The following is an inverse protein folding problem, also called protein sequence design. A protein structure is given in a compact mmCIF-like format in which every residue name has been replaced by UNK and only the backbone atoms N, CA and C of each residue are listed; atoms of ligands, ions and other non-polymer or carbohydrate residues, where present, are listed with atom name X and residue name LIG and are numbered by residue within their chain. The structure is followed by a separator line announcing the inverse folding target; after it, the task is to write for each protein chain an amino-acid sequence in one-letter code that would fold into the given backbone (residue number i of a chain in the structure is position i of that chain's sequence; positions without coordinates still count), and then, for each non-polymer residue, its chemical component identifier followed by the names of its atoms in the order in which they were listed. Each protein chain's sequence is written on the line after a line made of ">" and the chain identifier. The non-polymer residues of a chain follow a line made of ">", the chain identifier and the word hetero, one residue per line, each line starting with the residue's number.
data_IF_314131501095
#
_entry.id   IF_314131501095
#
_cell.length_a   1.000
_cell.length_b   1.000
_cell.length_c   1.000
_cell.angle_alpha   90.00
_cell.angle_beta   90.00
_cell.angle_gamma   90.00
#
_symmetry.space_group_name_H-M   'P 1'
#
loop_
_entity.id
_entity.type
_entity.pdbx_description
1 polymer ?
#
# COMPACT_ATOMS: atom_id res chain seq x y z
N UNK A 1 14.26 35.23 32.28
CA UNK A 1 13.85 35.66 30.78
C UNK A 1 13.61 34.25 30.63
N UNK A 2 12.38 33.85 31.09
CA UNK A 2 12.40 32.12 30.45
C UNK A 2 11.51 32.50 29.02
N UNK A 3 12.23 32.01 27.99
CA UNK A 3 11.29 32.03 26.68
C UNK A 3 10.08 31.17 26.69
N UNK A 4 9.18 31.23 26.82
CA UNK A 4 7.98 30.15 26.72
C UNK A 4 7.81 29.96 25.25
N UNK A 5 8.55 28.63 25.23
CA UNK A 5 8.63 27.78 24.34
C UNK A 5 7.11 27.64 23.52
N UNK A 6 6.41 28.05 22.80
CA UNK A 6 5.18 27.58 21.95
C UNK A 6 5.50 26.27 21.30
N UNK A 7 5.38 25.22 22.07
CA UNK A 7 5.39 23.90 21.39
C UNK A 7 4.09 24.25 20.19
N UNK A 8 4.60 23.98 19.30
CA UNK A 8 3.88 24.13 17.91
C UNK A 8 3.51 22.25 18.03
N UNK A 9 3.03 21.60 18.69
CA UNK A 9 2.30 20.53 18.59
C UNK A 9 1.98 19.57 17.27
N UNK A 10 2.92 19.41 16.12
CA UNK A 10 1.94 18.77 14.94
C UNK A 10 1.87 17.12 15.10
N UNK A 11 0.66 16.64 14.78
CA UNK A 11 0.60 14.79 14.72
C UNK A 11 0.51 14.82 12.63
N UNK A 12 1.21 14.16 12.90
CA UNK A 12 0.98 12.96 11.08
C UNK A 12 0.25 11.73 11.61
N UNK A 13 0.07 11.23 10.54
CA UNK A 13 -0.17 9.71 10.68
C UNK A 13 1.06 9.57 9.88
N UNK A 14 1.08 7.87 10.05
CA UNK A 14 2.07 7.10 9.78
C UNK A 14 1.12 5.63 8.97
N UNK A 15 1.44 5.07 7.56
CA UNK A 15 0.83 3.29 7.67
C UNK A 15 1.83 3.15 6.80
N UNK A 16 1.33 1.47 7.09
CA UNK A 16 2.42 0.64 6.49
C UNK A 16 1.55 -0.50 5.61
N UNK A 17 1.81 -1.73 4.59
CA UNK A 17 1.20 -2.84 4.78
C UNK A 17 1.82 -3.95 5.75
N UNK A 18 0.50 -4.35 5.98
CA UNK A 18 0.62 -5.46 7.20
C UNK A 18 1.68 -6.47 7.12
N UNK A 19 2.24 -6.47 5.88
CA UNK A 19 3.08 -7.53 5.02
C UNK A 19 4.56 -6.39 5.45
N UNK A 20 4.62 -5.33 5.11
CA UNK A 20 5.96 -4.63 5.26
C UNK A 20 6.19 -4.22 6.46
N UNK A 21 7.43 -3.69 7.01
CA UNK A 21 8.08 -3.34 7.61
C UNK A 21 8.21 -1.35 7.73
N UNK A 22 8.20 -1.14 6.58
CA UNK A 22 7.90 0.19 5.89
C UNK A 22 7.18 1.22 6.09
N UNK A 23 7.37 2.41 6.96
CA UNK A 23 6.22 3.18 7.27
C UNK A 23 6.28 4.54 6.43
N UNK A 24 5.41 4.59 5.99
CA UNK A 24 4.86 5.75 5.42
C UNK A 24 4.14 7.07 5.87
N UNK A 25 4.58 8.19 5.31
CA UNK A 25 3.67 8.95 5.73
C UNK A 25 2.60 9.41 5.00
N UNK A 26 1.11 9.78 5.48
CA UNK A 26 0.28 9.88 5.18
C UNK A 26 0.19 11.94 4.82
N UNK A 27 -0.38 11.97 3.76
CA UNK A 27 -0.15 13.75 3.72
C UNK A 27 -1.73 14.09 3.22
N UNK A 28 -2.29 14.47 4.16
CA UNK A 28 -3.61 15.12 4.21
C UNK A 28 -4.04 16.03 3.08
N UNK A 29 -4.95 16.15 1.91
CA UNK A 29 -5.01 17.12 1.31
C UNK A 29 -5.35 18.61 2.15
N UNK A 30 -5.84 18.25 3.47
CA UNK A 30 -6.32 19.49 4.12
C UNK A 30 -5.61 19.25 5.36
N UNK A 31 -5.27 20.61 6.18
CA UNK A 31 -4.68 20.95 7.45
C UNK A 31 -5.59 20.26 8.68
N UNK A 32 -5.17 19.03 9.75
CA UNK A 32 -5.42 18.25 10.42
C UNK A 32 -6.02 19.90 11.58
N UNK A 33 -7.39 19.86 11.25
CA UNK A 33 -7.78 20.71 12.54
C UNK A 33 -8.92 19.69 13.31
N UNK A 34 -8.75 18.92 12.73
CA UNK A 34 -9.89 18.09 14.25
C UNK A 34 -9.26 16.77 15.13
N UNK A 35 -10.00 16.34 15.54
CA UNK A 35 -9.34 14.99 16.71
C UNK A 35 -9.13 13.78 16.01
N UNK A 36 -10.00 13.88 14.27
CA UNK A 36 -10.16 13.00 13.70
C UNK A 36 -9.52 13.21 12.49
N UNK A 37 -8.66 11.50 11.79
CA UNK A 37 -8.52 11.97 10.67
C UNK A 37 -8.71 10.74 9.69
N UNK A 38 -9.37 10.95 8.30
CA UNK A 38 -9.89 10.65 7.36
C UNK A 38 -8.12 9.92 6.36
N UNK A 39 -8.11 8.83 6.51
CA UNK A 39 -6.41 8.33 5.10
C UNK A 39 -7.22 7.82 4.42
N UNK A 40 -7.33 8.47 3.47
CA UNK A 40 -7.79 8.21 1.55
C UNK A 40 -6.84 7.71 0.68
N UNK A 41 -7.23 7.50 -0.34
CA UNK A 41 -6.22 6.68 -1.69
C UNK A 41 -5.73 5.31 -0.86
N UNK A 42 -6.57 5.01 -0.27
CA UNK A 42 -5.87 3.13 -0.04
C UNK A 42 -5.90 2.38 -0.90
N UNK A 43 -5.33 1.66 -1.01
CA UNK A 43 -5.86 0.16 -2.35
C UNK A 43 -7.19 -0.51 -1.34
N UNK A 44 -7.91 -0.91 -2.27
CA UNK A 44 -8.73 -2.10 -2.19
C UNK A 44 -8.46 -3.01 -1.38
N UNK A 45 -9.18 -3.88 -0.63
CA UNK A 45 -8.51 -5.21 -0.43
C UNK A 45 -7.78 -5.53 0.14
N UNK A 46 -6.83 -4.48 0.46
CA UNK A 46 -5.57 -4.54 1.45
C UNK A 46 -5.04 -3.80 2.82
N UNK A 47 -4.22 -4.79 3.69
CA UNK A 47 -3.93 -5.13 5.01
C UNK A 47 -3.46 -3.75 5.43
N UNK A 48 -3.48 -2.63 6.12
CA UNK A 48 -2.90 -1.53 6.52
C UNK A 48 -2.45 -1.97 8.13
N UNK A 49 -1.49 -0.74 8.87
CA UNK A 49 -1.50 -0.77 10.21
C UNK A 49 -1.05 1.08 10.05
N UNK A 50 -1.68 1.22 10.79
CA UNK A 50 -1.30 2.83 11.17
C UNK A 50 -1.07 3.10 12.54
N UNK A 51 -0.32 4.33 12.66
CA UNK A 51 0.41 5.20 13.44
C UNK A 51 0.05 6.07 13.69
N UNK A 52 0.41 7.07 15.08
CA UNK A 52 0.49 8.58 15.25
C UNK A 52 1.84 8.62 15.46
N UNK A 53 2.23 10.00 15.11
CA UNK A 53 3.72 10.52 14.53
C UNK A 53 3.36 12.22 15.31
N UNK A 54 4.14 12.12 16.37
CA UNK A 54 3.53 13.67 17.40
C UNK A 54 5.66 14.05 17.18
N UNK A 55 5.27 15.42 16.23
CA UNK A 55 6.44 16.26 16.20
C UNK A 55 6.24 17.09 16.79
N UNK A 56 6.95 17.15 18.48
CA UNK A 56 7.27 18.27 19.36
C UNK A 56 8.18 19.86 18.75
N UNK A 57 9.49 19.12 17.71
CA UNK A 57 10.16 20.14 18.05
C UNK A 57 10.83 19.49 16.81
N UNK A 58 11.32 20.40 15.59
CA UNK A 58 11.42 20.22 14.30
C UNK A 58 12.72 19.53 14.20
N UNK A 59 13.69 19.68 14.92
CA UNK A 59 14.63 19.07 15.30
C UNK A 59 14.97 17.75 15.91
N UNK A 60 14.50 17.20 16.81
CA UNK A 60 13.77 16.09 17.58
C UNK A 60 13.48 14.71 16.46
N UNK A 61 13.38 13.49 16.95
CA UNK A 61 13.21 12.42 16.54
C UNK A 61 11.57 12.74 16.57
N UNK A 62 10.42 12.47 15.62
CA UNK A 62 8.99 12.16 16.36
C UNK A 62 9.14 10.87 17.37
N UNK A 63 7.82 11.19 18.39
CA UNK A 63 7.43 10.20 18.97
C UNK A 63 6.20 9.17 18.37
N UNK A 64 6.11 8.10 18.23
CA UNK A 64 5.16 7.34 17.75
C UNK A 64 4.32 6.74 18.82
N UNK A 65 2.86 6.66 18.63
CA UNK A 65 1.92 5.53 19.40
C UNK A 65 2.08 4.19 18.87
N UNK A 66 1.78 3.47 19.94
CA UNK A 66 1.28 2.03 19.30
C UNK A 66 0.93 1.78 18.26
N UNK A 67 1.33 0.64 17.20
CA UNK A 67 0.39 -0.06 16.46
C UNK A 67 -1.19 -0.06 16.56
N UNK A 68 -2.15 0.14 15.49
CA UNK A 68 -3.32 0.09 15.60
C UNK A 68 -3.42 -1.60 15.15
N UNK A 69 -4.39 -2.23 15.43
CA UNK A 69 -4.70 -3.38 15.17
C UNK A 69 -4.81 -3.43 12.90
N UNK A 70 -4.75 -5.06 12.80
CA UNK A 70 -4.69 -4.93 11.05
C UNK A 70 -6.05 -4.11 10.65
N UNK A 71 -6.16 -3.50 10.35
CA UNK A 71 -7.25 -2.96 9.05
C UNK A 71 -7.74 -3.07 7.65
N UNK A 72 -8.43 -3.80 7.48
CA UNK A 72 -8.28 -4.11 6.10
C UNK A 72 -9.39 -3.09 5.42
N UNK A 73 -9.02 -2.63 4.12
CA UNK A 73 -9.77 -2.06 3.10
C UNK A 73 -11.11 -2.87 2.69
N UNK A 74 -12.29 -2.49 1.76
CA UNK A 74 -13.29 -3.51 1.24
C UNK A 74 -12.44 -3.54 -0.03
N UNK A 75 -13.26 -4.77 -1.39
CA UNK A 75 -13.23 -4.95 -2.03
C UNK A 75 -13.79 -3.85 -2.82
N UNK A 76 -13.02 -3.40 -4.10
CA UNK A 76 -13.48 -2.77 -4.74
C UNK A 76 -12.86 -2.30 -6.10
N UNK A 77 -13.50 -2.36 -7.32
CA UNK A 77 -13.20 -2.50 -8.51
C UNK A 77 -12.32 -3.48 -8.98
N UNK A 78 -11.45 -3.18 -10.33
CA UNK A 78 -10.85 -4.23 -10.71
C UNK A 78 -9.64 -4.40 -10.68
N UNK A 79 -8.71 -5.23 -10.55
CA UNK A 79 -7.05 -5.15 -10.44
C UNK A 79 -6.38 -4.32 -10.82
N UNK A 80 -5.56 -3.63 -10.09
CA UNK A 80 -4.87 -2.55 -10.47
C UNK A 80 -3.82 -3.07 -10.81
N UNK A 81 -2.80 -4.03 -10.60
CA UNK A 81 -1.87 -4.56 -11.14
C UNK A 81 -2.06 -5.48 -11.91
N UNK A 82 -1.18 -5.89 -12.44
CA UNK A 82 -1.01 -7.61 -13.62
C UNK A 82 -0.52 -8.33 -12.58
N UNK A 83 -0.50 -9.64 -13.00
CA UNK A 83 -0.33 -10.76 -13.13
C UNK A 83 1.57 -10.92 -13.26
N UNK A 84 2.19 -11.31 -12.28
CA UNK A 84 3.79 -11.12 -13.01
C UNK A 84 4.10 -12.77 -13.61
N UNK A 85 4.29 -12.67 -14.81
CA UNK A 85 5.02 -13.97 -14.88
C UNK A 85 6.51 -14.34 -14.50
N UNK A 86 6.47 -15.66 -13.50
CA UNK A 86 7.86 -16.22 -13.35
C UNK A 86 8.45 -16.72 -13.81
N UNK A 87 7.90 -17.76 -14.78
CA UNK A 87 8.45 -18.69 -15.40
C UNK A 87 7.75 -19.21 -17.29
N UNK A 88 8.54 -18.85 -17.93
CA UNK A 88 7.88 -19.62 -19.38
C UNK A 88 8.93 -20.19 -19.89
N UNK A 89 8.31 -21.62 -20.36
CA UNK A 89 9.20 -22.61 -20.65
C UNK A 89 8.62 -23.26 -22.13
N UNK A 90 9.14 -23.68 -22.95
CA UNK A 90 8.49 -24.67 -23.95
C UNK A 90 9.03 -25.73 -23.96
N UNK A 91 8.02 -26.46 -23.23
CA UNK A 91 7.87 -28.19 -22.90
C UNK A 91 8.22 -29.21 -24.77
N UNK A 92 7.50 -28.67 -24.94
CA UNK A 92 7.54 -29.47 -26.63
C UNK A 92 7.45 -28.51 -27.78
N UNK A 93 7.38 -28.76 -28.87
CA UNK A 93 7.37 -28.19 -30.15
C UNK A 93 5.50 -27.80 -30.51
N UNK A 94 4.92 -28.34 -29.97
CA UNK A 94 3.71 -27.75 -29.43
C UNK A 94 2.77 -27.85 -27.76
N UNK A 95 3.44 -27.33 -27.18
CA UNK A 95 3.53 -27.14 -25.68
C UNK A 95 4.09 -26.11 -25.61
N UNK A 96 3.37 -25.15 -23.94
CA UNK A 96 4.03 -24.31 -23.38
C UNK A 96 3.88 -24.74 -22.04
N UNK A 97 5.03 -24.42 -20.95
CA UNK A 97 4.47 -24.29 -19.62
C UNK A 97 4.45 -22.84 -19.38
N UNK A 98 4.09 -22.07 -18.25
CA UNK A 98 4.10 -20.90 -17.87
C UNK A 98 3.27 -20.64 -16.46
N UNK A 99 3.97 -19.96 -15.13
CA UNK A 99 3.93 -19.85 -14.30
C UNK A 99 3.97 -18.09 -13.73
N UNK A 100 2.96 -18.08 -13.13
CA UNK A 100 2.78 -16.65 -12.54
C UNK A 100 2.43 -16.60 -10.78
N UNK A 101 2.36 -15.11 -10.58
CA UNK A 101 2.31 -14.96 -9.17
C UNK A 101 1.11 -13.73 -9.58
N UNK A 102 0.47 -14.44 -8.12
CA UNK A 102 -1.01 -13.22 -8.51
C UNK A 102 -0.45 -11.31 -8.48
N UNK A 103 -1.60 -10.71 -8.94
CA UNK A 103 -1.37 -9.72 -8.78
C UNK A 103 -1.20 -8.82 -7.27
N UNK A 104 0.13 -8.00 -7.02
CA UNK A 104 0.11 -7.41 -5.63
C UNK A 104 -1.07 -6.71 -5.24
N UNK A 105 -1.70 -6.36 -6.16
CA UNK A 105 -3.14 -5.20 -6.12
C UNK A 105 -4.24 -5.91 -6.70
N UNK A 106 -4.99 -6.83 -6.47
CA UNK A 106 -5.90 -7.65 -6.70
C UNK A 106 -7.27 -6.82 -6.69
N UNK A 107 -7.17 -5.72 -5.59
CA UNK A 107 -8.70 -5.39 -5.27
C UNK A 107 -9.81 -6.14 -4.99
N UNK A 108 -9.54 -7.15 -4.95
CA UNK A 108 -10.74 -7.97 -4.63
C UNK A 108 -10.29 -9.78 -4.57
N UNK A 109 -10.98 -10.93 -4.03
CA UNK A 109 -10.73 -11.88 -4.41
C UNK A 109 -10.32 -12.30 -5.83
N UNK A 110 -9.22 -13.33 -6.13
CA UNK A 110 -9.11 -13.36 -7.51
C UNK A 110 -9.89 -14.58 -8.21
N UNK A 111 -10.68 -14.92 -9.15
CA UNK A 111 -11.91 -15.67 -9.51
C UNK A 111 -11.19 -16.45 -10.69
N UNK A 112 -10.31 -15.76 -11.59
CA UNK A 112 -9.55 -16.58 -12.72
C UNK A 112 -8.89 -15.67 -13.65
N UNK A 113 -8.19 -16.34 -14.27
CA UNK A 113 -6.90 -15.90 -15.04
C UNK A 113 -7.10 -16.07 -16.41
N UNK A 114 -6.79 -15.15 -17.67
CA UNK A 114 -7.69 -15.22 -18.80
C UNK A 114 -5.91 -14.82 -19.51
N UNK A 115 -5.67 -16.29 -20.13
CA UNK A 115 -4.55 -16.32 -21.07
C UNK A 115 -4.54 -16.31 -22.69
N UNK A 116 -3.59 -15.08 -23.22
CA UNK A 116 -3.69 -14.67 -24.58
C UNK A 116 -1.89 -15.35 -25.31
N UNK A 117 -2.38 -16.53 -26.59
CA UNK A 117 -1.05 -16.68 -26.93
C UNK A 117 -1.22 -15.79 -27.77
N UNK A 118 -0.03 -15.32 -28.46
CA UNK A 118 -0.15 -14.42 -29.79
C UNK A 118 0.65 -15.00 -30.43
N UNK A 119 0.67 -15.42 -32.03
CA UNK A 119 1.61 -15.70 -33.03
C UNK A 119 2.27 -14.60 -33.41
N UNK A 120 3.47 -14.19 -33.64
CA UNK A 120 4.12 -12.98 -34.04
C UNK A 120 4.36 -13.90 -35.60
N UNK A 121 3.97 -13.13 -36.97
CA UNK A 121 4.06 -13.34 -38.14
C UNK A 121 5.47 -13.67 -38.46
N UNK A 122 6.06 -14.70 -38.99
CA UNK A 122 7.18 -14.54 -39.48
C UNK A 122 7.25 -13.69 -40.92
N UNK A 123 8.17 -12.60 -40.85
CA UNK A 123 8.58 -12.21 -42.08
C UNK A 123 9.20 -12.69 -43.35
#
# INVERSE_FOLDING_TARGET
>A
MAASAHLNISYLVQYRYSHSSDWEYYKPHNLLRDNWLKVEDLHPYTKYRFRVAWILLENYPPLFSEESIVISTLPYGAPSTSPTITCLTAVSCTRVSVSWNPPPFANGPILSYVLYIREYPVG
#
